data_IF_157853556773
#
_entry.id   IF_157853556773
#
_cell.length_a   1.000
_cell.length_b   1.000
_cell.length_c   1.000
_cell.angle_alpha   90.00
_cell.angle_beta   90.00
_cell.angle_gamma   90.00
#
_symmetry.space_group_name_H-M   'P 1'
#
loop_
_entity.id
_entity.type
_entity.pdbx_description
1 polymer ?
#
# COMPACT_ATOMS: atom_id res chain seq x y z
N UNK A 1 -35.70 -0.38 -29.28
CA UNK A 1 -34.84 -0.74 -27.53
C UNK A 1 -33.40 -1.25 -27.71
N UNK A 2 -32.31 -0.86 -27.63
CA UNK A 2 -31.03 -1.30 -27.78
C UNK A 2 -30.11 -0.02 -26.74
N UNK A 3 -29.67 0.25 -25.99
CA UNK A 3 -28.98 1.35 -25.98
C UNK A 3 -28.71 1.14 -24.35
N UNK A 4 -28.37 -0.10 -23.75
CA UNK A 4 -27.76 -0.17 -22.48
C UNK A 4 -26.66 -0.96 -21.93
N UNK A 5 -25.41 -1.06 -22.98
CA UNK A 5 -24.42 -1.73 -22.71
C UNK A 5 -23.06 -0.92 -22.94
N UNK A 6 -23.39 0.25 -23.27
CA UNK A 6 -22.08 1.18 -23.29
C UNK A 6 -21.57 2.00 -22.00
N UNK A 7 -22.59 2.67 -21.22
CA UNK A 7 -22.62 3.32 -20.02
C UNK A 7 -21.79 2.98 -18.57
N UNK A 8 -22.06 1.30 -19.07
CA UNK A 8 -21.94 0.60 -17.53
C UNK A 8 -20.28 -0.06 -17.94
N UNK A 9 -19.20 0.45 -18.84
CA UNK A 9 -17.93 0.16 -18.95
C UNK A 9 -17.23 1.39 -18.66
N UNK A 10 -17.87 2.65 -18.93
CA UNK A 10 -17.71 3.81 -18.76
C UNK A 10 -17.36 4.07 -17.35
N UNK A 11 -18.71 3.96 -16.38
CA UNK A 11 -18.62 4.11 -15.18
C UNK A 11 -17.71 3.07 -14.41
N UNK A 12 -17.22 1.66 -14.71
CA UNK A 12 -16.18 1.48 -13.62
C UNK A 12 -14.74 1.95 -14.05
N UNK A 13 -14.53 2.43 -14.90
CA UNK A 13 -12.81 2.61 -15.53
C UNK A 13 -12.96 3.91 -14.69
N UNK A 14 -13.58 4.59 -14.45
CA UNK A 14 -13.45 6.04 -13.64
C UNK A 14 -13.08 6.07 -12.12
N UNK A 15 -13.33 5.13 -11.17
CA UNK A 15 -13.07 5.04 -10.19
C UNK A 15 -11.50 4.67 -10.06
N UNK A 16 -11.15 3.50 -10.85
CA UNK A 16 -9.96 3.15 -11.21
C UNK A 16 -9.11 4.43 -11.67
N UNK A 17 -9.69 5.49 -13.04
CA UNK A 17 -8.93 6.60 -12.91
C UNK A 17 -8.91 7.71 -12.39
N UNK A 18 -9.96 7.56 -11.41
CA UNK A 18 -9.97 8.39 -10.14
C UNK A 18 -8.76 7.71 -9.10
N UNK A 19 -8.44 6.71 -8.87
CA UNK A 19 -7.65 5.90 -7.83
C UNK A 19 -6.48 6.39 -8.51
N UNK A 20 -5.98 6.22 -9.72
CA UNK A 20 -4.73 6.86 -10.37
C UNK A 20 -4.50 8.06 -10.33
N UNK A 21 -5.35 8.80 -10.34
CA UNK A 21 -5.31 10.28 -10.67
C UNK A 21 -5.35 10.66 -9.47
N UNK A 22 -5.34 10.13 -8.58
CA UNK A 22 -5.15 10.35 -6.90
C UNK A 22 -3.75 10.05 -6.72
N UNK A 23 -3.78 8.25 -6.97
CA UNK A 23 -2.33 8.07 -6.85
C UNK A 23 -1.10 8.92 -7.76
N UNK A 24 -1.41 9.43 -9.28
CA UNK A 24 -0.53 9.96 -9.93
C UNK A 24 -0.25 11.29 -9.26
N UNK A 25 -1.09 12.08 -8.74
CA UNK A 25 -0.79 13.33 -7.87
C UNK A 25 -0.31 13.08 -6.80
N UNK A 26 -0.93 12.18 -5.80
CA UNK A 26 0.14 11.40 -4.43
C UNK A 26 1.62 11.08 -4.77
N UNK A 27 1.70 10.47 -5.97
CA UNK A 27 3.16 9.54 -6.50
C UNK A 27 3.64 11.13 -7.58
N UNK A 28 3.00 11.88 -7.93
CA UNK A 28 3.62 13.16 -8.35
C UNK A 28 4.46 13.92 -7.10
N UNK A 29 3.45 14.44 -6.15
CA UNK A 29 3.73 14.94 -4.67
C UNK A 29 4.59 14.16 -4.02
N UNK A 30 4.65 12.81 -4.18
CA UNK A 30 5.72 11.74 -3.64
C UNK A 30 6.91 11.39 -4.08
N UNK A 31 7.18 11.23 -5.96
CA UNK A 31 7.90 11.67 -6.52
C UNK A 31 8.82 13.07 -5.70
N UNK A 32 8.13 13.82 -6.19
CA UNK A 32 8.86 15.52 -6.21
C UNK A 32 9.47 15.30 -4.81
N UNK A 33 8.44 14.70 -3.65
CA UNK A 33 9.69 14.82 -1.83
C UNK A 33 10.54 13.96 -1.92
N UNK A 34 10.65 12.55 -2.91
CA UNK A 34 11.19 11.55 -3.27
C UNK A 34 12.38 11.94 -3.84
N UNK A 35 12.44 13.02 -5.02
CA UNK A 35 13.98 13.25 -5.95
C UNK A 35 14.60 14.53 -5.70
N UNK A 36 14.14 14.84 -4.38
CA UNK A 36 14.78 15.52 -3.44
C UNK A 36 15.64 15.11 -2.49
N UNK A 37 15.36 13.39 -2.27
CA UNK A 37 16.22 13.12 -1.06
C UNK A 37 17.46 12.32 -2.29
N UNK A 38 17.36 12.05 -3.49
CA UNK A 38 18.20 11.67 -4.45
C UNK A 38 19.60 11.47 -4.74
N UNK A 39 20.30 12.18 -3.74
CA UNK A 39 21.72 12.84 -4.06
C UNK A 39 22.47 12.98 -2.51
N UNK A 40 22.37 11.38 -2.43
CA UNK A 40 23.82 11.22 -1.34
C UNK A 40 23.20 10.17 -0.16
N UNK A 41 23.95 9.14 -0.28
CA UNK A 41 24.30 8.28 0.80
C UNK A 41 25.11 8.09 1.03
N UNK A 42 25.61 9.33 2.07
CA UNK A 42 26.74 9.42 2.71
C UNK A 42 26.60 10.76 4.03
N UNK A 43 26.31 10.30 5.05
CA UNK A 43 26.45 10.71 6.30
C UNK A 43 26.21 12.44 5.93
N UNK A 44 24.86 12.57 7.24
CA UNK A 44 24.58 13.80 8.35
C UNK A 44 23.25 13.75 8.37
N UNK A 45 22.66 14.13 9.90
CA UNK A 45 21.55 14.58 9.88
C UNK A 45 21.28 15.83 9.48
N UNK A 46 21.03 16.17 7.66
CA UNK A 46 20.70 17.44 7.60
C UNK A 46 19.91 18.11 7.34
N UNK A 47 18.93 18.95 8.38
CA UNK A 47 17.60 19.89 8.32
C UNK A 47 17.24 20.00 7.10
N UNK A 48 16.18 19.71 7.14
CA UNK A 48 15.36 19.62 5.54
C UNK A 48 15.10 21.14 5.76
N UNK A 49 15.44 22.19 4.30
CA UNK A 49 14.65 23.19 4.05
C UNK A 49 12.85 23.28 4.58
N UNK A 50 12.83 24.65 5.79
CA UNK A 50 11.45 24.22 6.02
C UNK A 50 10.51 24.98 4.56
N UNK A 51 11.53 25.46 3.62
CA UNK A 51 10.67 26.15 2.45
C UNK A 51 10.01 25.21 1.17
N UNK A 52 9.66 23.95 1.50
CA UNK A 52 8.80 23.44 0.69
C UNK A 52 7.65 23.01 1.25
N UNK A 53 7.09 24.01 2.06
CA UNK A 53 5.75 23.88 1.96
C UNK A 53 4.41 24.32 1.14
N UNK A 54 4.25 24.08 -0.04
CA UNK A 54 3.45 24.51 -0.84
C UNK A 54 1.94 24.60 -0.23
N UNK A 55 1.47 26.68 -0.26
CA UNK A 55 0.86 27.37 0.46
C UNK A 55 -0.52 27.20 0.24
N UNK A 56 -0.34 25.89 -0.16
CA UNK A 56 -2.22 25.22 -0.56
C UNK A 56 -2.09 24.65 0.67
N UNK A 57 -0.74 24.26 1.36
CA UNK A 57 -1.27 22.14 1.85
C UNK A 57 -2.32 22.43 2.60
N UNK A 58 -2.81 23.31 3.33
CA UNK A 58 -3.94 23.20 4.57
C UNK A 58 -5.10 23.53 3.29
N UNK A 59 -5.78 23.64 2.54
CA UNK A 59 -6.50 24.25 1.77
C UNK A 59 -6.64 22.33 0.81
N UNK A 60 -5.74 21.83 0.46
CA UNK A 60 -5.75 20.69 0.39
C UNK A 60 -5.90 19.33 1.49
N UNK A 61 -5.44 19.65 2.46
CA UNK A 61 -5.93 18.82 3.51
C UNK A 61 -7.31 18.97 4.31
N UNK A 62 -7.89 20.39 4.01
CA UNK A 62 -9.36 20.26 4.36
C UNK A 62 -9.91 19.76 3.23
N UNK A 63 -9.91 19.77 2.04
CA UNK A 63 -10.49 19.36 0.65
C UNK A 63 -11.20 17.73 0.88
N UNK A 64 -9.66 17.39 1.53
CA UNK A 64 -9.15 15.95 1.60
C UNK A 64 -10.24 15.02 2.76
N UNK A 65 -10.34 15.77 3.97
CA UNK A 65 -11.06 15.67 4.97
C UNK A 65 -12.57 15.63 4.63
N UNK A 66 -13.30 16.65 4.16
CA UNK A 66 -14.41 16.78 3.37
C UNK A 66 -14.53 15.45 2.60
N UNK A 67 -13.91 15.18 1.56
CA UNK A 67 -14.39 14.37 0.91
C UNK A 67 -13.94 12.71 1.66
N UNK A 68 -13.37 12.52 2.86
CA UNK A 68 -12.87 11.18 3.33
C UNK A 68 -14.59 10.97 3.99
N UNK A 69 -14.92 12.06 4.56
CA UNK A 69 -16.33 12.19 5.39
C UNK A 69 -17.68 12.50 4.60
N UNK A 70 -17.24 12.18 3.09
CA UNK A 70 -18.79 12.57 2.43
C UNK A 70 -20.18 12.06 2.40
N UNK A 71 -20.66 12.38 2.41
CA UNK A 71 -22.07 12.18 3.23
C UNK A 71 -23.15 12.18 1.59
N UNK A 72 -22.89 12.25 0.65
CA UNK A 72 -23.51 13.09 -0.73
C UNK A 72 -24.93 11.54 -1.06
N UNK A 73 -25.54 12.13 -0.81
CA UNK A 73 -26.85 10.52 -0.93
C UNK A 73 -27.61 10.71 -2.74
N UNK A 74 -26.64 10.73 -3.79
CA UNK A 74 -27.31 10.75 -4.90
C UNK A 74 -25.85 9.74 -5.77
N UNK A 75 -24.90 8.93 -4.54
CA UNK A 75 -24.20 8.09 -5.06
C UNK A 75 -24.45 6.71 -4.08
N UNK A 76 -23.94 5.67 -5.39
CA UNK A 76 -24.34 4.12 -4.73
C UNK A 76 -23.61 4.18 -3.22
N UNK A 77 -24.32 3.06 -2.25
CA UNK A 77 -23.44 3.09 -0.92
C UNK A 77 -22.00 1.92 -1.08
N UNK A 78 -21.92 1.36 -2.20
CA UNK A 78 -20.58 0.63 -2.64
C UNK A 78 -19.70 1.77 -2.67
N UNK A 79 -20.25 2.69 -3.82
CA UNK A 79 -18.91 3.69 -4.13
C UNK A 79 -18.90 4.30 -3.19
N UNK A 80 -19.48 4.93 -2.32
CA UNK A 80 -19.21 5.80 -1.03
C UNK A 80 -18.22 5.10 0.07
N UNK A 81 -18.60 4.16 0.41
CA UNK A 81 -17.66 3.55 1.07
C UNK A 81 -16.20 3.15 0.35
N UNK A 82 -16.24 2.75 -0.92
CA UNK A 82 -14.78 3.19 -1.71
C UNK A 82 -14.22 3.92 -1.30
N UNK A 83 -14.99 5.15 -1.73
CA UNK A 83 -14.07 6.80 -2.49
C UNK A 83 -13.55 7.15 -0.80
N UNK A 84 -14.60 6.95 -0.05
CA UNK A 84 -13.94 7.60 1.46
C UNK A 84 -13.10 6.59 2.19
N UNK A 85 -12.82 5.02 1.82
CA UNK A 85 -11.93 4.42 2.20
C UNK A 85 -10.59 5.08 1.42
N UNK A 86 -10.46 5.07 0.09
CA UNK A 86 -9.30 5.81 -0.78
C UNK A 86 -8.64 6.91 -0.19
N UNK A 87 -10.16 8.13 0.22
CA UNK A 87 -9.38 9.62 0.81
C UNK A 87 -9.16 9.44 2.02
N UNK A 88 -9.54 8.30 3.04
CA UNK A 88 -9.15 8.36 3.99
C UNK A 88 -7.64 7.86 4.19
N UNK A 89 -7.16 6.95 3.06
CA UNK A 89 -5.79 6.25 3.04
C UNK A 89 -4.95 7.77 2.35
N UNK A 90 -4.97 8.40 1.29
CA UNK A 90 -4.43 9.20 0.65
C UNK A 90 -4.45 10.70 1.88
N UNK A 91 -5.40 10.90 2.73
CA UNK A 91 -5.11 11.99 3.36
C UNK A 91 -3.84 11.67 4.82
N UNK A 92 -4.03 10.25 5.01
CA UNK A 92 -3.66 9.77 5.85
C UNK A 92 -1.68 9.80 5.44
N UNK A 93 -1.72 9.72 3.85
CA UNK A 93 -0.35 9.75 3.10
C UNK A 93 -0.12 10.96 3.12
N UNK A 94 -0.63 11.82 3.62
CA UNK A 94 -0.41 13.56 3.08
C UNK A 94 0.19 13.61 4.61
N UNK A 95 -0.35 13.37 5.54
CA UNK A 95 -0.34 13.90 6.98
C UNK A 95 1.10 13.36 7.65
N UNK A 96 1.05 12.29 7.74
CA UNK A 96 1.78 11.40 8.38
C UNK A 96 3.18 11.37 7.58
N UNK A 97 2.86 11.61 5.96
CA UNK A 97 4.33 11.71 5.07
C UNK A 97 5.08 10.98 5.00
N UNK A 98 4.22 9.51 5.40
CA UNK A 98 5.00 8.15 5.81
C UNK A 98 3.95 7.17 4.27
N UNK A 99 4.99 6.43 3.76
CA UNK A 99 4.12 5.01 3.28
C UNK A 99 4.35 3.92 4.00
N UNK A 100 3.12 3.02 3.72
CA UNK A 100 2.89 1.97 4.57
C UNK A 100 3.82 0.80 3.90
N UNK A 101 4.10 0.39 4.66
CA UNK A 101 5.50 -0.53 3.87
C UNK A 101 4.71 -1.68 3.20
N UNK A 102 4.63 -1.96 2.10
CA UNK A 102 3.80 -3.34 1.51
C UNK A 102 5.09 -4.85 1.30
N UNK A 103 4.22 -5.51 1.66
CA UNK A 103 6.01 -6.44 1.29
C UNK A 103 4.84 -7.94 0.32
N UNK A 104 5.41 -7.83 -1.11
CA UNK A 104 5.28 -8.65 -1.88
C UNK A 104 6.27 -9.99 -2.32
N UNK A 105 5.20 -10.84 -2.04
CA UNK A 105 6.25 -12.48 -2.06
C UNK A 105 5.82 -12.55 -3.55
N UNK A 106 7.44 -13.24 -4.16
CA UNK A 106 7.24 -13.96 -5.54
C UNK A 106 8.03 -15.38 -5.10
N UNK A 107 7.44 -15.99 -5.42
CA UNK A 107 7.92 -18.05 -4.73
C UNK A 107 8.36 -17.47 -3.71
N UNK A 108 9.98 -18.01 -3.15
CA UNK A 108 10.80 -17.92 -2.31
C UNK A 108 11.38 -16.53 -1.92
N UNK A 109 11.69 -15.46 -2.80
CA UNK A 109 11.74 -14.26 -2.48
C UNK A 109 10.82 -13.31 -1.81
N UNK A 110 10.88 -11.59 -1.43
CA UNK A 110 10.11 -10.79 -1.18
C UNK A 110 10.61 -9.54 -0.91
N UNK A 111 10.09 -8.86 -1.60
CA UNK A 111 10.34 -7.61 -2.16
C UNK A 111 9.50 -6.70 -1.24
N UNK A 112 10.18 -4.84 -0.33
CA UNK A 112 9.69 -4.49 0.19
C UNK A 112 9.28 -2.69 -0.65
N UNK A 113 8.06 -2.65 -0.95
CA UNK A 113 7.65 -1.39 -1.53
C UNK A 113 7.77 -0.41 -0.09
N UNK A 114 8.47 0.17 -0.55
CA UNK A 114 8.82 1.39 0.78
C UNK A 114 8.74 2.54 0.06
N UNK A 115 7.92 3.19 -0.63
CA UNK A 115 7.78 4.23 -1.36
C UNK A 115 6.72 4.33 -2.53
N UNK A 116 6.30 5.47 -2.54
CA UNK A 116 4.83 5.21 -4.00
C UNK A 116 5.14 5.22 -5.13
N UNK A 117 7.04 5.54 -5.79
CA UNK A 117 7.48 5.87 -6.99
C UNK A 117 7.30 3.89 -7.16
N UNK A 118 8.25 3.00 -5.84
CA UNK A 118 8.41 1.82 -6.60
C UNK A 118 7.10 1.04 -6.24
N UNK A 119 5.67 1.77 -5.48
CA UNK A 119 4.63 1.00 -5.61
C UNK A 119 3.60 0.98 -7.36
N UNK A 120 3.96 2.27 -7.45
CA UNK A 120 3.22 3.16 -8.84
C UNK A 120 4.25 2.20 -9.73
N UNK A 121 5.46 2.11 -10.17
CA UNK A 121 5.85 1.03 -11.02
C UNK A 121 5.75 -0.50 -11.32
N UNK A 122 5.14 -0.85 -9.59
CA UNK A 122 4.60 -1.97 -9.46
C UNK A 122 3.82 -2.26 -9.92
N UNK A 123 2.84 -1.78 -9.64
CA UNK A 123 1.26 -1.55 -9.82
C UNK A 123 1.21 -1.40 -11.82
N UNK A 124 1.89 -0.55 -12.19
CA UNK A 124 2.11 -0.57 -14.02
C UNK A 124 2.56 -1.84 -14.79
N UNK A 125 3.55 -2.45 -14.18
CA UNK A 125 3.92 -3.88 -14.77
C UNK A 125 3.16 -4.97 -13.83
N UNK A 126 2.26 -4.74 -13.59
CA UNK A 126 1.05 -5.78 -12.63
C UNK A 126 -0.21 -5.67 -13.18
N UNK A 127 -0.48 -4.28 -13.89
CA UNK A 127 -1.73 -4.18 -14.83
C UNK A 127 -0.83 -4.84 -16.34
N UNK A 128 0.02 -4.43 -16.70
CA UNK A 128 1.08 -5.22 -17.90
C UNK A 128 0.91 -6.50 -18.22
N UNK A 129 1.38 -7.12 -17.29
CA UNK A 129 1.69 -7.99 -16.89
C UNK A 129 0.79 -9.38 -16.70
N UNK A 130 0.23 -8.89 -15.33
CA UNK A 130 -1.17 -9.61 -15.22
C UNK A 130 -0.34 -10.77 -14.36
N UNK A 131 -0.58 -11.99 -14.69
CA UNK A 131 -0.22 -13.75 -14.53
C UNK A 131 0.91 -13.54 -14.04
N UNK A 132 2.12 -13.15 -15.35
CA UNK A 132 3.05 -13.22 -15.38
C UNK A 132 4.26 -12.87 -14.56
N UNK A 133 3.67 -11.54 -13.87
CA UNK A 133 4.38 -10.73 -12.70
C UNK A 133 5.38 -11.73 -12.28
N UNK A 134 4.75 -12.71 -11.55
CA UNK A 134 5.67 -13.13 -11.20
C UNK A 134 7.11 -13.67 -11.40
N UNK A 135 6.56 -14.87 -12.44
CA UNK A 135 7.39 -15.00 -13.51
C UNK A 135 8.78 -13.77 -13.45
N UNK A 136 8.55 -12.97 -14.41
CA UNK A 136 9.58 -11.61 -14.91
C UNK A 136 10.04 -11.35 -13.59
N UNK A 137 9.84 -11.09 -12.28
CA UNK A 137 10.17 -10.60 -11.03
C UNK A 137 11.53 -11.68 -10.64
N UNK A 138 11.40 -12.87 -11.29
CA UNK A 138 12.00 -14.26 -10.74
C UNK A 138 13.23 -14.51 -12.17
N UNK A 139 12.88 -13.76 -13.04
CA UNK A 139 13.57 -14.02 -14.18
C UNK A 139 14.26 -13.05 -15.13
N UNK A 140 13.74 -12.17 -15.18
CA UNK A 140 13.82 -10.70 -15.92
C UNK A 140 14.74 -9.74 -14.83
N UNK A 141 16.32 -9.97 -15.34
CA UNK A 141 17.07 -9.03 -15.03
C UNK A 141 16.65 -7.37 -14.67
N UNK A 142 15.93 -7.01 -16.10
CA UNK A 142 15.39 -5.36 -16.28
C UNK A 142 14.81 -5.27 -14.92
N UNK A 143 13.31 -6.18 -14.46
CA UNK A 143 12.78 -5.50 -13.27
C UNK A 143 13.35 -6.08 -12.11
N UNK A 144 14.49 -6.36 -11.85
CA UNK A 144 15.66 -6.86 -10.89
C UNK A 144 16.05 -5.93 -10.66
N UNK A 145 16.33 -5.11 -11.58
CA UNK A 145 17.35 -4.00 -11.57
C UNK A 145 16.48 -3.01 -11.02
N UNK A 146 15.34 -2.73 -11.82
CA UNK A 146 14.30 -1.79 -11.68
C UNK A 146 14.23 -1.66 -10.20
N UNK A 147 14.14 -3.14 -9.45
CA UNK A 147 13.08 -2.90 -8.00
C UNK A 147 14.94 -3.41 -7.19
N UNK A 148 16.27 -2.93 -7.39
CA UNK A 148 16.68 -3.61 -6.80
C UNK A 148 17.00 -4.80 -6.33
N UNK A 149 16.59 -5.67 -6.55
CA UNK A 149 16.62 -7.04 -6.07
C UNK A 149 17.49 -8.26 -6.19
N UNK A 150 18.85 -8.02 -6.96
CA UNK A 150 20.07 -8.44 -7.06
C UNK A 150 19.68 -8.94 -8.45
N UNK A 151 20.80 -9.89 -8.42
CA UNK A 151 21.28 -11.12 -9.38
C UNK A 151 19.47 -12.30 -9.63
N UNK A 152 19.03 -12.61 -10.50
CA UNK A 152 18.26 -13.70 -10.35
C UNK A 152 18.90 -14.88 -9.99
N UNK A 153 18.23 -15.17 -8.59
CA UNK A 153 18.14 -16.05 -7.83
C UNK A 153 17.74 -17.18 -8.55
N UNK A 154 17.96 -18.26 -9.40
CA UNK A 154 17.87 -19.62 -9.77
C UNK A 154 18.03 -20.68 -8.84
N UNK A 155 16.70 -20.94 -7.93
CA UNK A 155 16.91 -21.57 -6.85
C UNK A 155 16.60 -22.85 -7.98
N UNK A 156 17.14 -24.27 -7.93
CA UNK A 156 16.80 -25.18 -8.25
C UNK A 156 15.70 -26.34 -7.82
N UNK A 157 15.26 -27.05 -7.95
CA UNK A 157 13.74 -27.70 -7.68
C UNK A 157 14.03 -28.21 -6.14
N UNK A 158 15.51 -28.59 -5.65
CA UNK A 158 15.62 -29.64 -4.62
C UNK A 158 15.78 -28.47 -3.19
N UNK A 159 16.31 -27.19 -3.82
CA UNK A 159 16.35 -26.37 -2.61
C UNK A 159 15.38 -25.81 -1.70
N UNK A 160 14.38 -25.69 -3.47
CA UNK A 160 13.13 -25.03 -3.63
C UNK A 160 12.27 -25.86 -2.24
N UNK A 161 12.50 -27.27 -2.28
CA UNK A 161 11.64 -28.38 -1.14
C UNK A 161 12.31 -27.96 0.25
N UNK A 162 13.63 -28.12 0.57
CA UNK A 162 14.36 -27.81 1.50
C UNK A 162 13.88 -26.03 2.23
N UNK A 163 13.67 -25.37 1.48
CA UNK A 163 13.03 -24.20 2.06
C UNK A 163 11.60 -24.15 2.84
N UNK A 164 11.25 -25.56 2.46
CA UNK A 164 9.62 -25.73 2.80
C UNK A 164 9.91 -26.08 4.38
N UNK A 165 8.77 -25.08 5.40
CA UNK A 165 8.89 -25.29 6.78
C UNK A 165 7.96 -26.24 6.87
N UNK A 166 8.37 -26.88 7.86
CA UNK A 166 7.73 -28.62 7.83
C UNK A 166 6.18 -28.06 8.77
N UNK A 167 5.51 -29.28 8.45
CA UNK A 167 3.85 -28.99 9.02
C UNK A 167 3.64 -28.53 10.57
N UNK A 168 4.56 -29.43 11.26
CA UNK A 168 4.35 -29.16 12.60
C UNK A 168 5.52 -27.85 12.63
N UNK A 169 6.58 -27.22 12.42
CA UNK A 169 7.28 -25.91 12.76
C UNK A 169 6.21 -24.56 12.45
N UNK A 170 5.83 -25.40 11.04
CA UNK A 170 4.50 -23.58 10.79
C UNK A 170 3.32 -24.02 11.72
N UNK A 171 3.02 -25.17 12.51
CA UNK A 171 2.32 -25.17 13.56
C UNK A 171 2.44 -24.46 14.39
N UNK A 172 3.73 -24.86 14.74
CA UNK A 172 4.10 -24.52 16.34
C UNK A 172 4.22 -22.67 15.99
N UNK A 173 4.85 -22.27 15.15
CA UNK A 173 5.03 -20.81 14.64
C UNK A 173 3.55 -20.05 14.98
N UNK A 174 3.01 -20.66 14.11
CA UNK A 174 1.32 -19.80 14.23
C UNK A 174 0.61 -19.97 15.19
N UNK A 175 0.75 -21.01 16.38
CA UNK A 175 0.53 -21.34 17.95
C UNK A 175 1.13 -20.03 18.80
N UNK A 176 2.16 -20.02 18.64
CA UNK A 176 3.17 -18.89 19.50
C UNK A 176 2.39 -17.66 18.79
N UNK A 177 2.19 -17.38 17.47
CA UNK A 177 1.85 -15.95 16.99
C UNK A 177 0.60 -15.83 17.30
N UNK A 178 -0.44 -16.68 17.08
CA UNK A 178 -1.78 -16.62 18.03
C UNK A 178 -1.86 -16.73 19.76
N UNK A 179 -1.11 -17.23 20.36
CA UNK A 179 -1.11 -17.23 21.46
C UNK A 179 -0.09 -15.58 21.87
N UNK A 180 0.55 -14.72 21.68
CA UNK A 180 0.79 -13.66 21.52
C UNK A 180 -0.05 -12.30 20.95
N UNK A 181 -0.84 -12.41 19.96
CA UNK A 181 -1.33 -12.03 19.35
C UNK A 181 -2.95 -11.58 20.72
N UNK A 182 -3.39 -12.84 20.82
CA UNK A 182 -4.56 -13.18 22.23
C UNK A 182 -4.06 -12.83 23.45
N UNK A 183 -2.62 -12.66 24.16
CA UNK A 183 -2.41 -11.97 25.04
C UNK A 183 -1.81 -10.14 25.15
N UNK A 184 -1.48 -9.88 23.70
CA UNK A 184 -1.27 -8.92 23.45
C UNK A 184 -3.20 -8.01 23.13
N UNK A 185 -3.78 -9.08 22.70
CA UNK A 185 -5.58 -7.88 22.48
C UNK A 185 -6.27 -8.14 23.93
N UNK A 186 -6.00 -8.98 24.75
CA UNK A 186 -6.56 -9.03 26.05
C UNK A 186 -6.50 -7.83 27.42
N UNK A 187 -5.27 -7.17 27.11
CA UNK A 187 -4.83 -5.95 27.50
C UNK A 187 -6.11 -4.77 27.44
N UNK A 188 -6.76 -4.94 25.90
CA UNK A 188 -7.47 -3.74 25.30
C UNK A 188 -8.95 -4.59 25.23
N UNK A 189 -9.32 -5.57 25.77
CA UNK A 189 -10.75 -6.18 25.79
C UNK A 189 -11.54 -5.43 26.54
N UNK A 190 -10.90 -5.54 27.91
CA UNK A 190 -11.76 -4.97 28.81
C UNK A 190 -12.15 -3.62 28.93
N UNK A 191 -12.01 -2.39 27.99
CA UNK A 191 -11.78 -1.06 27.73
C UNK A 191 -13.61 -0.79 28.16
N UNK A 192 -14.36 -1.62 27.50
CA UNK A 192 -16.00 -1.58 27.47
C UNK A 192 -16.57 -2.52 28.55
N UNK A 193 -16.02 -2.76 29.64
CA UNK A 193 -16.32 -3.77 30.52
C UNK A 193 -16.97 -2.78 31.82
N UNK A 194 -18.14 -2.86 31.54
CA UNK A 194 -19.55 -2.05 32.45
C UNK A 194 -19.07 -2.72 33.95
N UNK A 195 -17.78 -2.37 34.55
CA UNK A 195 -17.33 -2.97 35.97
C UNK A 195 -18.01 -1.97 37.09
N UNK A 196 -19.37 -1.96 37.57
CA UNK A 196 -19.78 -1.46 37.83
C UNK A 196 -19.15 -1.70 39.30
N UNK A 197 -18.58 0.04 39.83
CA UNK A 197 -18.06 0.04 41.73
C UNK A 197 -19.37 -0.29 42.59
N UNK A 198 -19.39 -1.58 43.00
CA UNK A 198 -20.33 -2.25 44.33
C UNK A 198 -19.60 -1.60 45.29
N UNK A 199 -19.76 -0.35 46.14
CA UNK A 199 -19.51 0.00 47.23
C UNK A 199 -20.76 -0.89 48.26
#
# INVERSE_FOLDING_TARGET
MRMSVSVCLYQQSSARFVFWAALLGVCHVGCQLQRMRGRNRSHSPSVFPQDFLYEDMESLTEMLRALATDGNKHRAKVDKRKQRSVFRDVLRAVEDRDFPTETVKFGPERMYIDCWVKKHTYDTFKEVLGSGLQYHLQANEFLRHVFELGPPVMLDAATLKTMKISRFERHLYNSAAFKARTKARSKCRDKRADVGEFF
#
